data_IF_042266234393
#
_entry.id   IF_042266234393
#
_cell.length_a   1.000
_cell.length_b   1.000
_cell.length_c   1.000
_cell.angle_alpha   90.00
_cell.angle_beta   90.00
_cell.angle_gamma   90.00
#
_symmetry.space_group_name_H-M   'P 1'
#
loop_
_entity.id
_entity.type
_entity.pdbx_description
1 polymer ?
#
# COMPACT_ATOMS: atom_id res chain seq x y z
N UNK A 1 12.98 -20.01 -14.36
CA UNK A 1 13.62 -18.70 -13.65
C UNK A 1 14.45 -18.15 -14.72
N UNK A 2 14.27 -16.57 -15.16
CA UNK A 2 15.04 -15.88 -16.09
C UNK A 2 15.43 -15.20 -15.43
N UNK A 3 16.54 -14.49 -16.54
CA UNK A 3 17.87 -13.74 -15.89
C UNK A 3 17.82 -12.56 -17.15
N UNK A 4 18.22 -11.09 -16.53
CA UNK A 4 18.75 -10.29 -17.48
C UNK A 4 20.11 -9.73 -17.01
N UNK A 5 20.73 -9.07 -17.59
CA UNK A 5 22.24 -8.21 -16.79
C UNK A 5 21.54 -7.05 -16.65
N UNK A 6 21.91 -6.06 -15.83
CA UNK A 6 21.16 -4.98 -14.73
C UNK A 6 21.82 -3.84 -16.12
N UNK A 7 22.90 -3.61 -17.01
CA UNK A 7 22.83 -2.75 -17.78
C UNK A 7 21.69 -2.95 -18.55
N UNK A 8 20.97 -3.84 -18.92
CA UNK A 8 19.97 -3.72 -19.81
C UNK A 8 18.73 -3.45 -18.96
N UNK A 9 18.74 -3.00 -17.75
CA UNK A 9 17.13 -2.35 -17.44
C UNK A 9 16.24 -1.69 -18.23
N UNK A 10 16.88 -0.51 -18.42
CA UNK A 10 16.46 0.26 -19.25
C UNK A 10 16.06 0.13 -21.23
N UNK A 11 16.28 -1.27 -21.70
CA UNK A 11 15.68 -1.96 -22.86
C UNK A 11 14.42 -2.57 -21.99
N UNK A 12 14.66 -3.77 -20.79
CA UNK A 12 13.49 -4.30 -20.55
C UNK A 12 12.37 -3.54 -19.82
N UNK A 13 12.79 -1.94 -19.48
CA UNK A 13 11.41 -0.86 -19.21
C UNK A 13 10.89 -0.25 -20.71
N UNK A 14 11.63 -0.02 -21.56
CA UNK A 14 11.41 0.87 -23.27
C UNK A 14 10.26 -0.40 -23.60
N UNK A 15 11.31 -1.97 -23.52
CA UNK A 15 9.95 -2.68 -23.82
C UNK A 15 8.46 -3.22 -23.44
N UNK A 16 8.40 -3.15 -21.98
CA UNK A 16 7.76 -3.06 -21.25
C UNK A 16 6.44 -1.80 -21.69
N UNK A 17 6.75 -0.47 -21.74
CA UNK A 17 6.71 0.54 -22.00
C UNK A 17 6.19 0.88 -23.15
N UNK A 18 6.74 0.10 -24.48
CA UNK A 18 6.15 -0.18 -25.71
C UNK A 18 4.71 -1.00 -25.53
N UNK A 19 4.19 -2.08 -25.12
CA UNK A 19 2.83 -2.55 -24.81
C UNK A 19 2.14 -1.80 -23.93
N UNK A 20 1.65 -1.07 -23.36
CA UNK A 20 1.56 -1.00 -21.64
C UNK A 20 2.22 0.74 -20.62
N UNK A 21 1.39 0.91 -20.14
CA UNK A 21 1.57 2.38 -19.37
C UNK A 21 3.23 1.51 -18.01
N UNK A 22 3.90 2.09 -18.00
CA UNK A 22 5.13 1.11 -16.97
C UNK A 22 4.98 2.20 -15.77
N UNK A 23 5.09 1.78 -14.73
CA UNK A 23 5.36 2.69 -13.09
C UNK A 23 6.34 2.25 -12.82
N UNK A 24 7.17 2.88 -12.30
CA UNK A 24 8.62 2.65 -11.17
C UNK A 24 8.86 3.44 -10.48
N UNK A 25 9.56 2.86 -9.35
CA UNK A 25 9.80 3.76 -8.04
C UNK A 25 11.46 5.03 -8.63
N UNK A 26 10.72 6.10 -9.08
CA UNK A 26 11.83 7.02 -9.29
C UNK A 26 12.06 8.37 -8.26
N UNK A 27 13.10 8.95 -8.09
CA UNK A 27 13.56 9.41 -7.29
C UNK A 27 13.26 10.93 -7.68
N UNK A 28 12.22 12.09 -7.07
CA UNK A 28 11.91 13.44 -7.13
C UNK A 28 12.96 14.24 -7.22
N UNK A 29 12.89 15.46 -7.83
CA UNK A 29 13.61 16.77 -7.46
C UNK A 29 14.02 16.88 -5.83
N UNK A 30 13.29 16.30 -5.12
CA UNK A 30 13.54 16.72 -3.27
C UNK A 30 14.56 14.88 -2.98
N UNK A 31 14.86 14.38 -4.44
CA UNK A 31 15.53 13.03 -3.76
C UNK A 31 14.51 12.01 -3.10
N UNK A 32 12.94 12.07 -3.23
CA UNK A 32 12.15 11.64 -2.44
C UNK A 32 11.96 9.92 -3.85
N UNK A 33 11.82 9.11 -3.41
CA UNK A 33 11.53 7.95 -4.23
C UNK A 33 9.67 7.33 -4.23
N UNK A 34 9.68 8.07 -5.48
CA UNK A 34 7.71 7.54 -5.92
C UNK A 34 7.70 6.84 -7.06
N UNK A 35 6.41 6.15 -6.87
CA UNK A 35 6.15 5.64 -8.26
C UNK A 35 5.47 6.55 -9.08
N UNK A 36 6.33 6.41 -10.34
CA UNK A 36 6.53 7.47 -11.58
C UNK A 36 5.70 6.92 -13.24
N UNK A 37 5.53 7.21 -13.89
CA UNK A 37 5.38 6.91 -15.41
C UNK A 37 7.27 6.64 -15.86
N UNK A 38 7.05 5.83 -16.44
CA UNK A 38 8.34 6.05 -16.98
C UNK A 38 8.69 6.73 -18.52
N UNK A 39 9.81 7.20 -18.30
CA UNK A 39 10.08 7.75 -19.59
C UNK A 39 11.60 7.31 -19.75
N UNK A 40 12.08 6.91 -21.15
CA UNK A 40 12.91 7.01 -21.61
C UNK A 40 14.48 7.55 -21.03
N UNK A 41 15.37 7.26 -20.49
CA UNK A 41 16.18 8.32 -19.23
C UNK A 41 16.28 7.99 -18.34
N UNK A 42 15.28 7.81 -17.24
CA UNK A 42 14.87 7.72 -16.05
C UNK A 42 15.26 5.91 -15.41
N UNK A 43 15.90 6.74 -14.47
CA UNK A 43 16.69 5.29 -13.64
C UNK A 43 15.77 5.06 -12.53
N UNK A 44 16.02 3.47 -12.21
CA UNK A 44 15.39 3.20 -10.75
C UNK A 44 15.98 3.77 -10.04
N UNK A 45 15.09 4.06 -8.77
CA UNK A 45 15.57 4.54 -7.30
C UNK A 45 15.86 3.57 -6.89
N UNK A 46 17.03 4.11 -6.30
CA UNK A 46 18.15 3.07 -4.99
C UNK A 46 17.56 3.33 -3.49
N UNK A 47 16.18 3.95 -3.50
CA UNK A 47 15.63 3.32 -2.17
C UNK A 47 14.30 2.81 -2.26
N UNK A 48 14.37 1.81 -1.74
CA UNK A 48 13.67 1.10 -1.72
C UNK A 48 11.96 1.27 -0.89
N UNK A 49 12.31 2.06 0.10
CA UNK A 49 10.61 2.46 0.45
C UNK A 49 10.19 3.67 -0.10
N UNK A 50 9.83 3.63 -0.99
CA UNK A 50 8.88 4.89 -1.39
C UNK A 50 8.11 6.03 -0.46
N UNK A 51 7.78 7.16 -1.07
CA UNK A 51 7.12 8.18 0.20
C UNK A 51 5.84 7.32 0.35
N UNK A 52 5.02 7.33 -0.89
CA UNK A 52 3.78 6.07 -0.95
C UNK A 52 4.12 5.05 -1.40
N UNK A 53 2.96 4.38 -1.31
CA UNK A 53 3.44 3.06 -2.36
C UNK A 53 2.10 3.07 -3.25
N UNK A 54 2.41 2.39 -4.06
CA UNK A 54 1.85 1.81 -5.40
C UNK A 54 0.03 1.97 -5.36
N UNK A 55 -0.31 1.73 -4.35
CA UNK A 55 -1.55 1.82 -3.84
C UNK A 55 -2.47 2.92 -4.89
N UNK A 56 -2.13 4.26 -5.16
CA UNK A 56 -2.56 5.71 -5.75
C UNK A 56 -2.98 5.28 -7.27
N UNK A 57 -2.10 4.24 -7.86
CA UNK A 57 -2.62 3.62 -9.32
C UNK A 57 -3.98 2.60 -9.42
N UNK A 58 -3.96 1.85 -8.35
CA UNK A 58 -5.16 0.79 -8.10
C UNK A 58 -6.15 1.68 -7.63
N UNK A 59 -6.33 2.78 -6.40
CA UNK A 59 -6.76 3.15 -5.51
C UNK A 59 -6.74 4.55 -5.49
N UNK A 60 -6.61 5.60 -6.79
CA UNK A 60 -6.50 6.76 -6.80
C UNK A 60 -7.50 7.98 -5.57
N UNK A 61 -6.66 9.18 -5.34
CA UNK A 61 -6.93 9.87 -4.18
C UNK A 61 -8.06 10.63 -4.72
N UNK A 62 -8.48 10.90 -6.01
CA UNK A 62 -9.69 11.44 -6.57
C UNK A 62 -9.79 10.52 -7.85
N UNK A 63 -11.50 10.67 -7.77
CA UNK A 63 -11.45 9.30 -8.76
C UNK A 63 -13.62 9.60 -9.00
N UNK A 64 -13.77 10.21 -10.29
CA UNK A 64 -15.12 10.38 -10.66
C UNK A 64 -15.94 9.17 -10.55
N UNK A 65 -17.40 9.32 -10.13
CA UNK A 65 -17.90 8.04 -9.67
C UNK A 65 -19.33 8.11 -11.17
N UNK A 66 -19.85 9.30 -11.12
CA UNK A 66 -21.33 9.71 -12.02
C UNK A 66 -21.20 11.22 -12.50
N UNK A 67 -21.87 11.34 -13.59
CA UNK A 67 -22.12 12.89 -13.83
C UNK A 67 -23.65 12.76 -14.29
N UNK A 68 -23.59 14.01 -13.74
CA UNK A 68 -25.34 14.47 -14.01
C UNK A 68 -25.26 15.33 -14.30
N UNK A 69 -26.41 16.11 -15.64
CA UNK A 69 -26.50 16.88 -16.60
C UNK A 69 -28.47 17.28 -16.04
N UNK A 70 -28.66 18.57 -15.57
CA UNK A 70 -30.09 18.99 -15.46
C UNK A 70 -30.60 19.36 -16.92
N UNK A 71 -31.56 18.58 -17.65
CA UNK A 71 -32.29 19.94 -18.67
C UNK A 71 -33.42 19.88 -18.38
N UNK A 72 -34.11 21.44 -17.97
CA UNK A 72 -35.41 21.80 -17.44
C UNK A 72 -35.74 20.75 -16.30
N UNK A 73 -36.79 19.86 -15.98
CA UNK A 73 -37.12 18.54 -15.38
C UNK A 73 -36.26 17.10 -15.52
N UNK A 74 -35.95 17.20 -16.72
CA UNK A 74 -35.28 15.83 -16.56
C UNK A 74 -33.86 15.50 -16.41
N UNK A 75 -33.39 14.90 -15.54
CA UNK A 75 -32.00 14.27 -15.20
C UNK A 75 -31.58 13.67 -16.32
N UNK A 76 -30.38 13.40 -17.28
CA UNK A 76 -29.48 12.81 -17.68
C UNK A 76 -28.05 12.12 -16.84
N UNK A 77 -28.12 11.19 -16.64
CA UNK A 77 -27.10 10.17 -15.68
C UNK A 77 -26.17 9.84 -16.90
N UNK A 78 -24.50 9.90 -17.11
CA UNK A 78 -23.86 10.13 -17.86
C UNK A 78 -22.49 9.21 -16.92
N UNK A 79 -21.93 8.59 -17.96
CA UNK A 79 -20.35 7.89 -17.35
C UNK A 79 -19.64 8.59 -17.39
N UNK A 80 -18.42 8.82 -16.12
CA UNK A 80 -17.26 9.82 -16.00
C UNK A 80 -16.10 8.95 -15.87
N UNK A 81 -16.41 7.47 -16.04
CA UNK A 81 -15.57 6.72 -15.43
C UNK A 81 -14.71 6.95 -17.29
N UNK A 82 -12.84 7.11 -17.09
CA UNK A 82 -11.98 6.69 -17.68
C UNK A 82 -11.90 5.45 -18.01
N UNK A 83 -11.49 4.95 -19.16
CA UNK A 83 -11.51 3.49 -19.50
C UNK A 83 -10.17 3.03 -18.82
N UNK A 84 -9.81 2.64 -17.80
CA UNK A 84 -8.68 1.59 -17.88
C UNK A 84 -7.94 1.23 -18.90
N UNK A 85 -6.93 1.86 -19.01
CA UNK A 85 -5.61 1.25 -19.92
C UNK A 85 -4.67 0.57 -19.06
N UNK A 86 -4.20 -0.42 -20.05
CA UNK A 86 -3.53 -1.30 -19.87
C UNK A 86 -1.87 -0.61 -18.80
N UNK A 87 -1.43 -0.75 -17.78
CA UNK A 87 -0.53 -1.38 -17.13
C UNK A 87 0.51 -1.91 -16.38
N UNK A 88 1.57 -1.84 -16.28
CA UNK A 88 2.16 -2.44 -15.35
C UNK A 88 3.12 -1.78 -14.00
N UNK A 89 3.39 -2.45 -13.33
CA UNK A 89 3.78 -1.85 -12.28
C UNK A 89 5.21 -2.29 -11.53
N UNK A 90 6.33 -1.70 -12.16
CA UNK A 90 7.81 -2.55 -11.62
C UNK A 90 8.67 -2.28 -10.36
N UNK A 91 9.06 -2.78 -9.43
CA UNK A 91 9.42 -2.74 -7.81
C UNK A 91 8.91 -2.33 -6.72
N UNK A 92 7.52 -3.06 -6.77
CA UNK A 92 7.00 -2.91 -6.28
C UNK A 92 7.24 -3.80 -4.92
N UNK A 93 7.27 -3.56 -3.66
CA UNK A 93 8.13 -4.38 -2.47
C UNK A 93 6.62 -5.08 -1.63
N UNK A 94 7.53 -6.15 -1.19
CA UNK A 94 6.71 -7.39 -0.57
C UNK A 94 5.38 -6.75 0.32
N UNK A 95 5.86 -5.80 1.26
CA UNK A 95 4.63 -5.04 2.11
C UNK A 95 3.86 -4.46 1.44
N UNK A 96 3.82 -3.75 0.48
CA UNK A 96 2.81 -3.24 -0.50
C UNK A 96 2.79 -4.03 -1.62
N UNK A 97 2.86 -5.16 -2.05
CA UNK A 97 2.17 -6.13 -2.67
C UNK A 97 1.53 -6.53 -1.62
N UNK A 98 1.42 -7.25 -0.20
CA UNK A 98 0.49 -7.46 0.62
C UNK A 98 -0.63 -6.66 1.00
N UNK A 99 -0.34 -5.73 0.58
CA UNK A 99 -1.11 -3.62 1.08
C UNK A 99 -2.72 -4.87 0.27
N UNK A 100 -2.41 -5.06 -1.38
CA UNK A 100 -3.30 -5.28 -2.40
C UNK A 100 -3.83 -6.31 -2.10
N UNK A 101 -3.83 -7.51 -1.40
CA UNK A 101 -4.42 -8.49 -0.67
C UNK A 101 -5.28 -8.05 0.45
N UNK A 102 -5.09 -7.09 1.14
CA UNK A 102 -6.04 -6.54 2.03
C UNK A 102 -6.96 -5.72 1.08
N UNK A 103 -6.74 -5.08 0.79
CA UNK A 103 -7.39 -4.08 -0.42
C UNK A 103 -7.78 -4.79 -0.86
N UNK A 104 -7.90 -5.83 -1.96
CA UNK A 104 -8.50 -7.07 -2.68
C UNK A 104 -9.74 -7.84 -1.47
N UNK A 105 -9.48 -7.98 0.02
CA UNK A 105 -10.62 -8.27 0.75
C UNK A 105 -11.64 -7.35 1.25
N UNK A 106 -11.14 -5.76 0.93
CA UNK A 106 -12.25 -4.63 1.27
C UNK A 106 -12.87 -4.99 -0.10
N UNK A 107 -12.49 -4.26 -1.55
CA UNK A 107 -13.21 -3.86 -2.48
C UNK A 107 -13.40 -4.72 -3.61
N UNK A 108 -13.09 -6.35 -3.45
CA UNK A 108 -13.84 -7.20 -4.54
C UNK A 108 -14.73 -8.48 -3.40
N UNK A 109 -15.09 -7.70 -2.28
CA UNK A 109 -15.99 -8.36 -1.78
C UNK A 109 -17.30 -7.95 -2.28
N UNK A 110 -18.68 -8.81 -2.13
CA UNK A 110 -19.58 -8.36 -2.59
C UNK A 110 -20.16 -6.80 -1.45
N UNK A 111 -20.68 -5.84 -2.23
CA UNK A 111 -20.88 -5.71 -3.37
C UNK A 111 -19.33 -5.46 -3.79
N UNK A 112 -19.07 -5.77 -5.53
CA UNK A 112 -17.54 -5.51 -5.83
C UNK A 112 -17.55 -4.17 -6.33
N UNK A 113 -16.47 -3.03 -5.69
CA UNK A 113 -15.67 -2.28 -6.47
C UNK A 113 -15.60 -2.10 -8.00
N UNK A 114 -15.86 -2.18 -8.70
CA UNK A 114 -15.70 -2.10 -10.18
C UNK A 114 -14.50 -1.40 -10.61
N UNK A 115 -15.00 -0.08 -9.81
CA UNK A 115 -13.46 0.52 -10.48
C UNK A 115 -12.18 0.15 -9.79
N UNK A 116 -11.79 -0.03 -8.53
CA UNK A 116 -11.04 -0.82 -8.14
C UNK A 116 -10.54 -2.51 -8.93
N UNK A 117 -11.60 -3.11 -9.11
CA UNK A 117 -11.53 -4.36 -9.77
C UNK A 117 -10.96 -4.24 -11.28
N UNK A 118 -11.48 -3.10 -12.19
CA UNK A 118 -10.78 -3.31 -13.43
C UNK A 118 -9.41 -2.84 -13.34
N UNK A 119 -8.63 -2.01 -12.44
CA UNK A 119 -7.29 -1.73 -12.14
C UNK A 119 -6.98 -2.58 -11.48
N UNK A 120 -7.21 -3.66 -11.06
CA UNK A 120 -6.36 -4.62 -10.34
C UNK A 120 -6.85 -5.85 -11.24
N UNK A 121 -7.14 -5.96 -12.12
CA UNK A 121 -7.11 -6.39 -13.50
C UNK A 121 -6.43 -6.18 -14.40
N UNK A 122 -6.18 -5.11 -14.46
CA UNK A 122 -5.35 -4.71 -15.94
C UNK A 122 -3.89 -4.20 -15.63
N UNK A 123 -3.42 -4.11 -14.51
CA UNK A 123 -2.16 -3.28 -13.81
C UNK A 123 -1.45 -4.74 -13.25
N UNK A 124 -0.57 -5.48 -13.82
CA UNK A 124 0.22 -6.87 -13.14
C UNK A 124 0.99 -5.89 -12.54
N UNK A 125 1.38 -6.55 -11.03
CA UNK A 125 2.34 -5.98 -9.92
C UNK A 125 3.68 -7.05 -9.98
N UNK A 126 4.54 -6.05 -10.91
CA UNK A 126 6.08 -6.95 -10.30
C UNK A 126 6.84 -6.47 -9.37
N UNK A 127 6.93 -7.81 -8.31
CA UNK A 127 7.69 -7.25 -6.75
C UNK A 127 9.29 -7.39 -7.28
N UNK A 128 9.93 -6.29 -6.55
CA UNK A 128 11.31 -6.95 -6.34
C UNK A 128 11.46 -6.30 -4.94
N UNK A 129 12.39 -7.81 -4.69
CA UNK A 129 12.96 -8.17 -3.10
C UNK A 129 13.32 -7.14 -2.39
N UNK A 130 13.98 -6.74 -1.01
CA UNK A 130 13.86 -5.95 -0.23
C UNK A 130 15.16 -6.02 0.15
N UNK A 131 16.43 -5.76 -0.27
CA UNK A 131 17.50 -5.57 0.21
C UNK A 131 18.38 -4.07 0.76
N UNK A 132 17.51 -3.29 1.25
CA UNK A 132 17.96 -2.31 1.55
C UNK A 132 16.36 -1.51 2.61
N UNK A 133 15.72 -2.42 3.76
CA UNK A 133 14.78 -2.08 4.24
C UNK A 133 15.11 -0.97 4.69
N UNK A 134 14.33 0.42 5.16
CA UNK A 134 14.52 0.97 6.36
C UNK A 134 14.09 1.04 7.63
N UNK A 135 15.60 1.49 8.65
CA UNK A 135 15.24 0.86 10.28
C UNK A 135 13.66 1.04 10.64
N UNK A 136 12.85 1.50 10.06
CA UNK A 136 11.32 1.72 10.73
C UNK A 136 10.48 0.21 10.31
N UNK A 137 11.31 -0.34 8.88
CA UNK A 137 10.17 -1.53 8.26
C UNK A 137 9.94 -2.35 9.77
N UNK A 138 8.81 -2.96 9.35
CA UNK A 138 8.68 -4.06 10.27
C UNK A 138 7.66 -5.58 9.96
N UNK A 139 8.01 -5.72 8.43
CA UNK A 139 7.03 -6.23 8.01
C UNK A 139 7.21 -7.92 8.08
N UNK A 140 8.00 -8.04 8.18
CA UNK A 140 8.01 -9.79 9.00
C UNK A 140 7.24 -10.25 10.42
N UNK A 141 7.60 -8.93 11.06
CA UNK A 141 6.23 -9.12 12.21
C UNK A 141 5.03 -9.53 11.79
N UNK A 142 4.62 -8.93 10.51
CA UNK A 142 3.23 -9.68 9.99
C UNK A 142 3.38 -10.60 9.15
N UNK A 143 4.15 -11.67 8.98
CA UNK A 143 4.49 -12.87 8.73
C UNK A 143 4.66 -12.30 6.77
N UNK A 144 5.30 -11.02 6.21
CA UNK A 144 5.39 -10.95 5.44
C UNK A 144 7.11 -11.23 5.17
N UNK A 145 7.59 -12.18 4.34
CA UNK A 145 8.82 -12.29 3.81
C UNK A 145 9.06 -11.10 2.38
N UNK A 146 9.96 -10.37 2.80
CA UNK A 146 10.60 -9.62 1.51
C UNK A 146 11.66 -10.12 0.80
N UNK A 147 12.48 -10.93 1.46
CA UNK A 147 13.56 -11.91 0.38
C UNK A 147 12.39 -13.22 -0.92
N UNK A 148 10.72 -13.46 -0.24
CA UNK A 148 10.25 -14.14 -1.29
C UNK A 148 8.92 -13.06 -1.84
N UNK A 149 9.08 -11.95 -2.16
CA UNK A 149 7.67 -11.27 -2.55
C UNK A 149 7.05 -11.61 -3.47
N UNK A 150 6.05 -11.80 -3.23
CA UNK A 150 4.70 -11.75 -3.94
C UNK A 150 4.26 -11.06 -5.22
N UNK A 151 3.89 -11.50 -6.29
CA UNK A 151 2.82 -10.69 -7.41
C UNK A 151 3.12 -11.40 -8.43
N UNK A 152 2.44 -10.41 -9.80
CA UNK A 152 2.47 -11.83 -10.98
C UNK A 152 4.09 -11.69 -11.39
N UNK A 153 4.77 -11.26 -11.30
CA UNK A 153 6.52 -11.43 -10.87
C UNK A 153 7.26 -10.99 -10.05
N UNK A 154 8.13 -12.02 -9.56
CA UNK A 154 8.91 -11.64 -8.43
C UNK A 154 10.50 -11.27 -9.05
N UNK A 155 11.09 -10.39 -8.77
CA UNK A 155 12.02 -10.37 -9.19
C UNK A 155 13.22 -10.04 -7.73
N UNK A 156 14.41 -10.34 -8.37
CA UNK A 156 15.92 -10.08 -7.28
C UNK A 156 16.87 -9.67 -8.45
N UNK A 157 17.83 -8.75 -7.27
CA UNK A 157 18.60 -8.11 -8.25
C UNK A 157 20.03 -8.37 -7.48
N UNK A 158 21.24 -8.35 -7.89
CA UNK A 158 22.63 -8.62 -7.84
C UNK A 158 22.81 -7.47 -8.41
N UNK A 159 24.43 -7.52 -7.83
CA UNK A 159 25.75 -6.54 -8.72
C UNK A 159 25.52 -6.41 -10.30
N UNK A 160 25.03 -7.94 -10.73
CA UNK A 160 25.04 -8.42 -12.07
C UNK A 160 23.83 -7.94 -12.90
N UNK A 161 22.95 -8.74 -12.24
CA UNK A 161 21.23 -9.15 -13.06
C UNK A 161 20.05 -9.13 -12.40
N UNK A 162 19.18 -8.62 -13.24
CA UNK A 162 18.10 -9.10 -12.32
C UNK A 162 17.85 -10.57 -12.20
N UNK A 163 16.73 -10.98 -11.25
CA UNK A 163 16.36 -11.97 -11.91
C UNK A 163 15.05 -12.11 -12.03
N UNK A 164 13.99 -12.86 -13.12
CA UNK A 164 12.83 -12.65 -12.84
C UNK A 164 11.83 -13.89 -13.13
N UNK A 165 11.04 -14.16 -11.96
CA UNK A 165 10.20 -15.19 -11.94
C UNK A 165 9.16 -14.83 -12.24
N UNK A 166 7.59 -15.54 -13.41
CA UNK A 166 6.72 -15.51 -13.36
C UNK A 166 5.75 -15.93 -12.59
N UNK A 167 5.01 -15.50 -11.65
CA UNK A 167 4.08 -16.11 -11.07
C UNK A 167 2.48 -16.82 -11.21
N UNK A 168 2.00 -15.81 -11.97
CA UNK A 168 0.74 -15.95 -12.36
C UNK A 168 0.16 -15.74 -13.96
N UNK A 169 -0.87 -15.91 -14.37
CA UNK A 169 -0.82 -15.81 -15.88
C UNK A 169 -0.71 -14.63 -16.26
N UNK A 170 -0.86 -13.42 -15.77
CA UNK A 170 -0.62 -12.01 -16.29
C UNK A 170 1.36 -11.81 -16.19
N UNK A 171 1.69 -12.62 -15.23
CA UNK A 171 3.21 -12.02 -15.37
C UNK A 171 3.85 -13.65 -16.26
N UNK A 172 3.20 -14.42 -16.56
CA UNK A 172 3.50 -15.11 -17.88
C UNK A 172 3.30 -14.59 -18.79
N UNK A 173 2.61 -13.85 -18.96
CA UNK A 173 1.82 -13.31 -20.90
C UNK A 173 2.65 -12.13 -20.31
N UNK A 174 2.92 -11.46 -19.92
CA UNK A 174 3.90 -10.48 -20.03
C UNK A 174 5.69 -10.71 -20.16
N UNK A 175 5.93 -12.14 -19.18
CA UNK A 175 7.15 -12.12 -20.02
C UNK A 175 7.20 -12.80 -21.17
N UNK A 176 6.38 -13.77 -21.54
CA UNK A 176 6.62 -13.86 -23.47
C UNK A 176 6.71 -12.95 -23.91
N UNK A 177 6.86 -11.83 -24.02
CA UNK A 177 6.81 -10.56 -24.64
C UNK A 177 8.11 -10.13 -24.58
N UNK A 178 9.02 -10.39 -23.74
CA UNK A 178 10.24 -10.10 -23.42
C UNK A 178 11.60 -10.83 -23.92
N UNK A 179 11.83 -10.85 -24.90
CA UNK A 179 12.43 -12.09 -25.14
C UNK A 179 13.60 -11.64 -24.96
N UNK A 180 14.46 -10.40 -24.62
CA UNK A 180 15.55 -10.44 -24.02
C UNK A 180 16.37 -10.87 -22.57
N UNK A 181 14.86 -11.93 -22.10
CA UNK A 181 15.07 -12.40 -20.91
C UNK A 181 15.69 -13.82 -20.91
N UNK A 182 16.87 -14.11 -20.58
CA UNK A 182 17.90 -15.94 -21.07
C UNK A 182 16.94 -16.60 -19.95
N UNK A 183 16.79 -17.94 -19.88
CA UNK A 183 16.93 -18.55 -18.73
C UNK A 183 17.96 -19.16 -17.94
N UNK A 184 17.79 -19.42 -16.53
CA UNK A 184 18.61 -19.16 -15.76
C UNK A 184 18.28 -20.64 -14.59
N UNK A 185 19.18 -20.94 -13.80
CA UNK A 185 18.62 -21.55 -12.68
C UNK A 185 17.70 -21.27 -11.90
N UNK A 186 16.95 -22.43 -11.14
CA UNK A 186 16.04 -21.63 -10.15
C UNK A 186 17.14 -21.30 -8.77
N UNK A 187 17.64 -21.14 -8.09
CA UNK A 187 18.60 -21.43 -7.22
C UNK A 187 19.70 -20.44 -7.43
N UNK A 188 19.65 -19.48 -8.31
CA UNK A 188 20.38 -18.53 -8.99
C UNK A 188 20.19 -17.77 -7.58
N UNK A 189 18.89 -17.09 -7.05
CA UNK A 189 18.60 -16.18 -6.21
C UNK A 189 19.04 -16.53 -4.98
N UNK A 190 19.12 -17.95 -4.77
CA UNK A 190 19.02 -18.20 -2.94
C UNK A 190 20.03 -17.01 -2.05
N UNK A 191 21.50 -16.78 -2.57
CA UNK A 191 22.39 -16.49 -1.95
C UNK A 191 21.58 -14.79 -1.38
N UNK A 192 20.95 -14.21 -2.46
CA UNK A 192 20.52 -12.76 -2.20
C UNK A 192 19.38 -13.11 -0.93
N UNK A 193 18.53 -14.24 -1.35
CA UNK A 193 17.14 -14.87 -0.47
C UNK A 193 17.93 -14.35 1.22
N UNK A 194 19.61 -15.45 0.92
CA UNK A 194 19.87 -15.56 2.27
C UNK A 194 20.51 -13.78 3.07
N UNK A 195 20.74 -13.44 2.36
CA UNK A 195 21.09 -11.63 2.32
C UNK A 195 20.26 -11.46 2.86
N UNK A 196 18.93 -10.78 2.39
CA UNK A 196 17.78 -10.14 2.76
C UNK A 196 17.77 -10.86 4.20
N UNK A 197 17.38 -12.18 4.34
CA UNK A 197 17.27 -12.36 5.46
C UNK A 197 18.31 -12.27 6.86
N UNK A 198 19.11 -12.22 6.37
CA UNK A 198 20.15 -11.68 7.50
C UNK A 198 20.03 -10.23 7.80
N UNK A 199 19.70 -9.54 6.75
CA UNK A 199 19.64 -7.92 6.92
C UNK A 199 18.26 -7.69 7.96
N UNK A 200 16.88 -8.14 7.82
CA UNK A 200 15.67 -8.17 8.45
C UNK A 200 15.70 -8.71 9.54
N UNK A 201 16.59 -9.51 10.02
CA UNK A 201 16.88 -10.12 11.77
C UNK A 201 17.59 -9.38 12.16
N UNK A 202 18.32 -8.36 11.66
CA UNK A 202 19.04 -7.28 12.21
C UNK A 202 18.50 -5.79 12.79
N UNK A 203 16.98 -5.64 11.94
CA UNK A 203 16.27 -4.47 12.00
C UNK A 203 15.74 -4.18 13.65
N UNK A 204 16.09 -2.87 13.65
CA UNK A 204 15.48 -2.72 15.06
C UNK A 204 14.23 -3.07 15.72
N UNK A 205 12.92 -3.65 14.41
CA UNK A 205 11.67 -3.55 15.05
C UNK A 205 11.67 -4.87 14.70
N UNK A 206 12.23 -6.10 14.53
CA UNK A 206 12.41 -7.42 13.42
C UNK A 206 11.73 -7.78 15.02
N UNK A 207 11.80 -8.03 15.88
CA UNK A 207 11.10 -8.83 17.32
C UNK A 207 9.98 -7.60 17.67
N UNK A 208 9.40 -6.92 17.02
CA UNK A 208 8.21 -6.58 17.81
C UNK A 208 7.28 -7.59 18.20
N UNK A 209 6.73 -7.57 19.54
CA UNK A 209 5.52 -8.66 19.88
C UNK A 209 4.30 -7.99 19.54
N UNK A 210 3.58 -9.24 18.87
CA UNK A 210 2.31 -8.45 18.48
C UNK A 210 1.46 -9.35 19.22
N UNK A 211 1.62 -10.31 20.45
CA UNK A 211 0.52 -11.13 21.15
C UNK A 211 -0.30 -10.42 22.22
N UNK A 212 0.04 -9.47 22.21
CA UNK A 212 -1.21 -8.26 23.32
C UNK A 212 -2.21 -7.21 21.86
N UNK A 213 -2.21 -7.96 20.72
CA UNK A 213 -2.58 -7.48 19.99
C UNK A 213 -3.56 -8.47 18.84
N UNK A 214 -4.89 -8.48 18.26
CA UNK A 214 -5.38 -9.50 17.25
C UNK A 214 -6.58 -9.34 17.23
N UNK A 215 -7.45 -10.65 16.94
CA UNK A 215 -8.92 -10.99 16.47
C UNK A 215 -9.33 -11.29 18.43
N UNK A 216 -10.55 -10.81 18.91
CA UNK A 216 -10.71 -11.22 19.50
C UNK A 216 -10.60 -10.06 21.49
N UNK A 217 -9.58 -9.11 20.72
CA UNK A 217 -9.33 -8.26 21.87
C UNK A 217 -9.61 -7.16 22.01
N UNK A 218 -11.15 -6.95 21.06
CA UNK A 218 -11.78 -6.03 21.63
C UNK A 218 -11.81 -4.94 22.42
N UNK A 219 -12.78 -6.17 23.60
CA UNK A 219 -13.32 -5.51 24.76
C UNK A 219 -11.74 -5.94 26.00
N UNK A 220 -10.94 -6.46 25.63
CA UNK A 220 -9.33 -5.82 26.42
C UNK A 220 -8.73 -4.77 26.20
N UNK A 221 -9.19 -4.05 25.14
CA UNK A 221 -8.19 -3.21 24.49
C UNK A 221 -8.80 -1.59 24.36
N UNK A 222 -10.03 -1.66 24.36
CA UNK A 222 -11.20 -0.22 23.53
C UNK A 222 -11.14 0.74 24.73
N UNK A 223 -11.49 0.55 26.25
CA UNK A 223 -11.38 0.91 27.22
C UNK A 223 -10.05 1.29 28.35
N UNK A 224 -9.53 0.82 27.56
CA UNK A 224 -7.49 1.20 28.04
C UNK A 224 -7.24 2.18 28.61
N UNK A 225 -7.01 2.86 29.57
CA UNK A 225 -6.82 4.54 30.03
C UNK A 225 -5.64 5.19 29.03
N UNK A 226 -4.90 4.43 28.62
CA UNK A 226 -3.39 4.73 27.88
C UNK A 226 -3.65 5.17 25.95
N UNK A 227 -4.99 5.23 26.00
CA UNK A 227 -5.49 6.57 25.27
C UNK A 227 -5.45 7.17 24.98
N UNK A 228 -5.95 8.01 25.79
CA UNK A 228 -5.25 9.36 26.35
C UNK A 228 -4.30 9.96 26.44
N UNK A 229 -3.26 9.26 27.00
CA UNK A 229 -2.02 9.32 27.05
C UNK A 229 -1.45 9.60 25.53
N UNK A 230 -1.02 8.43 24.73
CA UNK A 230 -1.02 7.90 23.37
C UNK A 230 -1.64 9.15 22.52
N UNK A 231 -2.69 9.63 22.31
CA UNK A 231 -3.46 10.23 21.80
C UNK A 231 -3.12 12.00 21.71
N UNK A 232 -2.74 12.26 23.32
CA UNK A 232 -2.17 13.59 23.89
C UNK A 232 -1.38 14.41 22.52
N UNK A 233 -0.54 14.27 22.09
CA UNK A 233 0.49 14.84 21.34
C UNK A 233 0.11 14.58 19.61
N UNK A 234 -0.96 13.58 19.68
CA UNK A 234 -1.12 13.95 18.32
C UNK A 234 -1.76 15.17 17.37
N UNK A 235 -1.43 15.55 16.25
CA UNK A 235 -1.72 16.41 15.82
C UNK A 235 -3.47 16.27 14.93
N UNK A 236 -3.40 15.25 14.85
CA UNK A 236 -4.82 14.83 13.89
C UNK A 236 -4.15 14.88 12.31
N UNK A 237 -3.62 15.57 12.08
CA UNK A 237 -3.16 15.67 10.68
C UNK A 237 -2.88 14.64 9.59
N UNK A 238 -3.69 13.30 9.82
CA UNK A 238 -4.41 12.10 8.87
C UNK A 238 -3.07 11.65 8.43
N UNK A 239 -1.69 12.41 7.83
CA UNK A 239 -0.38 12.33 7.33
C UNK A 239 -0.22 10.49 7.51
N UNK A 240 -0.32 10.23 8.38
CA UNK A 240 -0.05 8.17 8.92
C UNK A 240 -1.17 7.56 8.08
N UNK A 241 -2.46 8.37 7.87
CA UNK A 241 -3.39 7.14 6.90
C UNK A 241 -3.13 7.67 5.35
N UNK A 242 -2.57 8.63 5.03
CA UNK A 242 -2.93 8.81 3.09
C UNK A 242 -1.18 8.17 2.92
N UNK A 243 -0.13 7.64 3.76
CA UNK A 243 0.52 7.16 3.46
C UNK A 243 0.87 5.99 3.70
N UNK A 244 -0.31 5.59 4.22
CA UNK A 244 -0.48 3.70 4.49
C UNK A 244 -0.82 3.55 3.21
N UNK A 245 -0.44 2.08 3.24
CA UNK A 245 -0.78 0.79 1.59
C UNK A 245 -2.22 0.21 1.91
N UNK A 246 -2.04 0.35 3.35
CA UNK A 246 -3.42 -0.38 3.45
C UNK A 246 -4.76 0.65 3.90
N UNK A 247 -4.18 1.55 4.18
CA UNK A 247 -5.90 2.74 4.37
C UNK A 247 -6.57 2.74 3.36
N UNK A 248 -7.86 2.54 3.77
CA UNK A 248 -9.17 2.44 2.90
C UNK A 248 -10.29 3.58 2.38
N UNK A 249 -10.03 4.14 3.26
CA UNK A 249 -11.41 5.20 4.18
C UNK A 249 -11.59 6.95 2.77
N UNK A 250 -12.15 6.90 2.52
CA UNK A 250 -12.65 7.79 0.88
C UNK A 250 -13.91 8.46 1.77
N UNK A 251 -14.52 9.55 0.98
CA UNK A 251 -15.60 10.36 1.05
C UNK A 251 -16.49 10.62 -0.36
N UNK A 252 -17.67 10.08 -0.21
CA UNK A 252 -18.35 10.54 -1.45
C UNK A 252 -18.66 11.88 -1.69
N UNK A 253 -18.30 12.77 -3.00
CA UNK A 253 -18.52 14.40 -2.21
C UNK A 253 -19.61 14.86 -4.13
N UNK A 254 -19.88 15.57 -4.39
CA UNK A 254 -20.26 15.99 -5.66
C UNK A 254 -19.52 17.68 -5.59
N UNK A 255 -19.86 17.71 -6.85
CA UNK A 255 -19.49 19.28 -7.22
C UNK A 255 -20.72 19.88 -8.41
N UNK A 256 -21.31 20.86 -7.64
CA UNK A 256 -22.54 21.15 -9.18
C UNK A 256 -22.22 22.32 -8.98
N UNK A 257 -22.23 22.85 -10.59
CA UNK A 257 -21.68 23.97 -11.51
C UNK A 257 -22.54 24.85 -12.04
N UNK A 258 -24.01 24.16 -11.33
CA UNK A 258 -25.41 24.50 -11.76
C UNK A 258 -26.19 24.05 -12.71
N UNK A 259 -24.70 23.48 -13.71
CA UNK A 259 -25.57 22.68 -15.11
C UNK A 259 -25.33 21.11 -15.06
N UNK A 260 -23.71 20.78 -14.54
CA UNK A 260 -23.46 19.62 -14.00
C UNK A 260 -23.82 19.37 -12.81
N UNK A 261 -23.93 18.37 -12.62
CA UNK A 261 -23.25 17.66 -11.32
C UNK A 261 -22.34 16.18 -11.63
N UNK A 262 -20.70 16.73 -10.50
CA UNK A 262 -20.30 15.29 -11.13
C UNK A 262 -20.22 14.83 -9.31
N UNK A 263 -20.37 13.38 -9.65
CA UNK A 263 -19.99 12.58 -8.45
C UNK A 263 -19.02 12.22 -8.16
N UNK A 264 -17.94 12.32 -7.08
CA UNK A 264 -16.28 11.92 -6.77
C UNK A 264 -16.36 11.47 -5.52
N UNK A 265 -15.62 10.21 -5.33
CA UNK A 265 -15.02 9.57 -4.29
C UNK A 265 -13.44 10.57 -4.15
N UNK A 266 -13.22 10.85 -2.84
CA UNK A 266 -11.56 11.19 -2.71
C UNK A 266 -11.40 10.48 -1.45
N UNK A 267 -10.22 10.02 -0.97
CA UNK A 267 -9.78 9.90 -0.01
C UNK A 267 -9.54 10.34 1.24
N UNK A 268 -9.85 9.97 2.37
CA UNK A 268 -10.53 10.68 3.93
C UNK A 268 -9.46 9.43 4.87
N UNK A 269 -9.55 10.32 5.74
CA UNK A 269 -8.93 9.90 6.93
C UNK A 269 -10.01 9.85 8.16
N UNK A 270 -9.76 8.58 8.89
CA UNK A 270 -10.80 8.32 10.19
C UNK A 270 -9.77 9.45 11.34
N UNK A 271 -9.00 9.81 10.94
CA UNK A 271 -8.16 10.72 11.62
C UNK A 271 -9.02 12.16 11.87
N UNK A 272 -9.82 12.51 11.28
CA UNK A 272 -10.67 13.83 11.10
C UNK A 272 -11.91 13.61 11.55
N UNK A 273 -12.14 15.25 11.98
CA UNK A 273 -13.95 15.33 12.82
C UNK A 273 -14.62 14.46 11.85
N UNK A 274 -15.00 15.44 10.76
CA UNK A 274 -16.04 14.92 10.17
C UNK A 274 -16.28 14.00 9.41
N UNK A 275 -15.07 12.79 9.23
CA UNK A 275 -15.47 11.51 8.58
C UNK A 275 -16.16 10.61 9.52
N UNK A 276 -16.98 10.36 10.28
CA UNK A 276 -17.86 9.65 10.94
C UNK A 276 -18.95 10.48 11.61
N UNK A 277 -18.98 11.87 10.80
CA UNK A 277 -20.51 13.01 11.77
C UNK A 277 -21.42 12.27 10.42
N UNK A 278 -22.58 12.20 11.35
CA UNK A 278 -23.75 11.91 10.18
C UNK A 278 -24.67 12.77 11.03
N UNK A 279 -25.73 12.86 10.73
CA UNK A 279 -27.09 13.82 10.86
C UNK A 279 -27.66 13.45 12.08
N UNK A 280 -27.43 12.15 12.64
CA UNK A 280 -27.86 11.73 14.23
C UNK A 280 -27.02 12.01 15.07
N UNK A 281 -25.72 12.41 14.86
CA UNK A 281 -24.85 12.99 15.44
C UNK A 281 -23.19 12.21 14.92
N UNK A 282 -22.34 12.46 16.34
CA UNK A 282 -20.81 11.94 16.11
C UNK A 282 -20.13 10.89 17.05
N UNK A 283 -20.42 9.61 16.14
CA UNK A 283 -19.94 8.40 17.18
C UNK A 283 -18.31 9.24 17.79
N UNK A 284 -17.12 9.59 17.18
CA UNK A 284 -16.12 9.91 17.32
C UNK A 284 -15.70 11.52 17.74
N UNK A 285 -16.32 12.00 18.99
CA UNK A 285 -16.54 13.60 18.69
C UNK A 285 -14.75 13.76 19.00
N UNK A 286 -13.99 13.54 19.94
CA UNK A 286 -13.00 13.52 20.18
C UNK A 286 -11.46 13.09 19.78
N UNK A 287 -10.39 13.52 20.03
CA UNK A 287 -8.91 13.41 19.43
C UNK A 287 -8.66 11.58 19.55
N UNK A 288 -9.01 11.57 21.13
CA UNK A 288 -9.07 9.69 21.39
C UNK A 288 -9.44 8.87 20.75
N UNK A 289 -10.56 8.88 20.17
CA UNK A 289 -11.98 7.68 19.69
C UNK A 289 -11.47 8.18 18.28
N UNK A 290 -10.94 9.16 17.97
CA UNK A 290 -10.10 8.66 16.34
C UNK A 290 -9.07 8.72 16.32
N UNK A 291 -8.26 8.34 17.37
CA UNK A 291 -6.82 7.99 17.23
C UNK A 291 -7.17 6.39 17.98
N UNK A 292 -7.74 5.80 18.68
CA UNK A 292 -8.04 4.91 19.28
C UNK A 292 -8.33 4.15 17.80
N UNK A 293 -9.45 4.58 16.96
CA UNK A 293 -10.11 3.87 15.76
C UNK A 293 -9.05 3.73 14.83
N UNK A 294 -8.12 4.26 14.79
CA UNK A 294 -7.22 4.06 13.83
C UNK A 294 -5.88 3.07 14.29
N UNK A 295 -6.00 2.49 14.91
CA UNK A 295 -5.26 1.21 15.34
C UNK A 295 -5.91 0.03 15.35
N UNK A 296 -7.28 0.49 16.54
CA UNK A 296 -7.59 -0.79 16.89
C UNK A 296 -8.13 -1.22 15.21
N UNK A 297 -8.49 -0.45 14.43
CA UNK A 297 -9.29 -0.76 13.15
C UNK A 297 -8.00 -1.85 12.36
N UNK A 298 -6.39 -1.46 12.75
CA UNK A 298 -6.00 -2.21 11.90
C UNK A 298 -5.11 -3.47 12.87
N UNK A 299 -4.90 -3.34 13.90
CA UNK A 299 -4.84 -4.22 14.97
C UNK A 299 -5.29 -5.16 15.32
N UNK A 300 -6.95 -5.12 15.40
CA UNK A 300 -8.50 -5.95 16.41
C UNK A 300 -9.04 -5.71 15.13
N UNK A 301 -10.31 -5.07 14.78
CA UNK A 301 -11.26 -5.19 14.02
C UNK A 301 -10.94 -5.74 12.90
N UNK A 302 -9.93 -5.28 12.10
CA UNK A 302 -9.61 -5.83 10.67
C UNK A 302 -9.14 -7.77 10.50
N UNK A 303 -8.14 -7.68 12.12
CA UNK A 303 -7.99 -9.47 11.65
C UNK A 303 -9.46 -10.09 12.85
N UNK A 304 -10.52 -9.13 13.36
CA UNK A 304 -11.82 -9.85 13.37
C UNK A 304 -12.71 -10.35 12.48
N UNK A 305 -12.95 -9.56 11.50
CA UNK A 305 -13.50 -9.75 10.16
C UNK A 305 -12.90 -10.42 8.98
N UNK A 306 -11.29 -10.76 9.33
CA UNK A 306 -10.41 -11.44 8.52
C UNK A 306 -9.70 -12.45 8.88
N UNK A 307 -9.93 -13.55 9.15
CA UNK A 307 -9.43 -14.91 9.49
C UNK A 307 -7.96 -14.35 10.29
N UNK A 308 -8.24 -13.63 11.19
CA UNK A 308 -6.95 -13.24 11.94
C UNK A 308 -5.95 -12.43 11.30
N UNK A 309 -6.25 -11.83 9.72
CA UNK A 309 -5.00 -11.24 9.30
C UNK A 309 -5.10 -9.61 9.43
N UNK A 310 -3.73 -9.54 9.89
CA UNK A 310 -3.86 -7.59 10.32
C UNK A 310 -4.52 -6.76 9.03
N UNK A 311 -4.60 -5.58 9.51
CA UNK A 311 -4.63 -4.70 8.60
C UNK A 311 -3.39 -3.80 8.66
N UNK A 312 -2.18 -4.02 9.02
CA UNK A 312 -1.43 -3.57 9.27
C UNK A 312 -0.06 -4.21 7.54
N UNK A 313 0.36 -3.84 7.45
CA UNK A 313 2.07 -4.36 6.64
C UNK A 313 3.34 -4.23 6.91
N UNK A 314 3.61 -3.41 8.06
CA UNK A 314 4.94 -2.92 8.71
C UNK A 314 5.66 -2.33 7.81
N UNK A 315 5.21 -1.66 7.10
CA UNK A 315 5.71 -1.38 6.03
C UNK A 315 7.04 0.22 6.49
N UNK A 316 6.96 0.78 7.65
CA UNK A 316 7.35 1.91 8.58
C UNK A 316 7.01 3.17 7.84
N UNK A 317 6.50 3.20 6.70
CA UNK A 317 6.08 4.88 6.36
C UNK A 317 5.20 5.52 7.44
N UNK A 318 4.42 4.79 7.66
CA UNK A 318 4.03 6.54 9.18
C UNK A 318 4.46 6.60 9.76
N UNK A 319 5.82 5.32 10.62
CA UNK A 319 6.65 5.89 11.36
C UNK A 319 7.47 6.96 10.81
N UNK A 320 8.15 6.93 9.43
CA UNK A 320 9.05 8.06 9.27
C UNK A 320 8.38 9.67 8.92
N UNK A 321 6.86 9.38 8.62
CA UNK A 321 6.17 10.36 8.16
C UNK A 321 5.58 11.21 9.29
N UNK A 322 5.26 10.76 10.43
CA UNK A 322 4.75 11.48 11.80
C UNK A 322 5.55 12.51 11.84
N UNK A 323 5.21 14.19 11.67
CA UNK A 323 5.95 14.78 12.46
C UNK A 323 6.62 14.77 14.37
N UNK A 324 5.74 13.98 15.27
CA UNK A 324 5.75 14.12 16.46
C UNK A 324 6.20 12.10 16.99
N UNK A 325 6.52 11.74 16.25
CA UNK A 325 6.93 10.25 16.23
C UNK A 325 5.91 9.43 16.56
N UNK A 326 4.68 9.74 16.61
CA UNK A 326 3.35 8.96 17.11
C UNK A 326 3.12 8.10 16.35
N UNK A 327 3.28 6.66 16.65
CA UNK A 327 3.31 5.22 15.86
C UNK A 327 2.50 4.55 16.53
N UNK A 328 2.13 3.54 15.40
CA UNK A 328 1.67 2.45 15.52
C UNK A 328 2.62 1.43 16.18
N UNK A 329 4.04 1.35 16.45
CA UNK A 329 4.74 0.53 17.26
C UNK A 329 4.84 0.82 18.84
N UNK A 330 4.86 2.36 18.98
CA UNK A 330 4.79 2.90 20.12
C UNK A 330 2.81 2.23 20.70
N UNK A 331 1.79 1.94 19.66
CA UNK A 331 1.05 1.75 20.38
C UNK A 331 0.71 0.26 21.04
N UNK A 332 1.37 -0.51 19.64
CA UNK A 332 1.60 -2.08 19.94
C UNK A 332 2.24 -2.28 21.26
N UNK A 333 3.62 -1.33 21.81
CA UNK A 333 4.14 -1.62 22.82
C UNK A 333 3.47 -1.30 24.24
N UNK A 334 2.81 -0.32 24.10
CA UNK A 334 1.76 0.00 25.48
C UNK A 334 0.77 -0.58 25.18
N UNK A 335 0.48 -1.00 24.67
CA UNK A 335 -1.04 -1.55 24.56
C UNK A 335 -0.70 -3.42 25.11
N UNK A 336 0.36 -4.19 24.27
CA UNK A 336 0.62 -5.25 24.21
C UNK A 336 1.22 -5.51 25.20
N UNK A 337 1.30 -5.20 26.63
CA UNK A 337 2.00 -5.40 27.84
C UNK A 337 3.37 -5.72 27.71
N UNK A 338 4.06 -5.43 26.61
CA UNK A 338 5.64 -5.90 26.79
C UNK A 338 6.32 -4.25 27.50
N UNK A 339 7.03 -4.98 29.10
CA UNK A 339 7.64 -4.26 29.82
C UNK A 339 8.54 -3.03 28.61
N UNK A 340 8.43 -1.50 29.03
CA UNK A 340 9.27 -0.97 28.42
C UNK A 340 10.35 -0.64 29.58
N UNK A 341 11.45 -1.71 29.07
CA UNK A 341 12.56 -1.35 29.92
C UNK A 341 12.97 -0.36 28.87
N UNK A 342 13.70 0.97 29.99
CA UNK A 342 13.69 2.18 29.86
C UNK A 342 15.14 2.00 28.83
#
# INVERSE_FOLDING_TARGET
>A
MKKLPKQNLNDLFAAISAQQALYLPADDAAGQAQFTLWRDGMTLSRRHNTARSAKDLFFPQVENLAGFRREGKAIEIFETRDETKPFAVFGVRACDARSFELLDRVFLNEPVDTFYAARREAGPIITLACERPDETCFCSCFGIDPAHPAGDVSCWMDEANLYWQANTEKGRALTDCLSMLEDCADDAVRAQQEKIHGILERLPLAKLDLSGVGAGKTKQLFDRPEWASLSESCLGCGTCTFVCPTCQCYDVQEFDTGKTVRRFRCWDSCMYSDFTKMSAGQPRPTQVERFRQRFLHKLVYFPDNNDGVFGCVGCGRCLQKCPIHMNIVKVVKTLGGGNDEK
#
